data_IF_499764831121
#
_entry.id   IF_499764831121
#
_cell.length_a   1.000
_cell.length_b   1.000
_cell.length_c   1.000
_cell.angle_alpha   90.00
_cell.angle_beta   90.00
_cell.angle_gamma   90.00
#
_symmetry.space_group_name_H-M   'P 1'
#
loop_
_entity.id
_entity.type
_entity.pdbx_description
1 polymer ?
#
# COMPACT_ATOMS: atom_id res chain seq x y z
N UNK A 1 -11.28 6.56 -17.59
CA UNK A 1 -10.29 6.55 -16.82
C UNK A 1 -10.22 4.64 -15.89
N UNK A 2 -9.58 4.50 -15.78
CA UNK A 2 -9.32 3.05 -14.90
C UNK A 2 -8.97 3.55 -13.63
N UNK A 3 -9.88 2.74 -12.65
CA UNK A 3 -9.29 2.90 -11.10
C UNK A 3 -8.81 1.69 -10.64
N UNK A 4 -7.29 2.19 -9.85
CA UNK A 4 -6.99 0.39 -9.32
C UNK A 4 -6.53 0.55 -7.65
N UNK A 5 -7.38 -0.60 -6.92
CA UNK A 5 -7.26 0.42 -5.34
C UNK A 5 -5.38 -0.51 -5.41
N UNK A 6 -4.57 0.40 -4.72
CA UNK A 6 -3.25 0.21 -4.56
C UNK A 6 -3.19 -0.72 -3.07
N UNK A 7 -4.24 -0.90 -2.44
CA UNK A 7 -4.03 -2.05 -1.08
C UNK A 7 -5.74 -2.66 -0.89
N UNK A 8 -5.64 -3.87 -0.88
CA UNK A 8 -6.54 -4.86 -0.62
C UNK A 8 -5.87 -5.89 0.69
N UNK A 9 -6.81 -6.46 1.02
CA UNK A 9 -6.27 -7.80 1.78
C UNK A 9 -6.70 -8.87 1.29
N UNK A 10 -6.98 -9.92 1.53
CA UNK A 10 -7.57 -11.01 0.85
C UNK A 10 -7.32 -12.29 2.50
N UNK A 11 -7.96 -13.07 2.69
CA UNK A 11 -7.84 -14.21 3.61
C UNK A 11 -9.03 -15.17 3.86
N UNK A 12 -8.54 -16.49 4.19
CA UNK A 12 -9.54 -17.64 4.53
C UNK A 12 -9.81 -17.78 5.71
N UNK A 13 -8.67 -17.50 6.69
CA UNK A 13 -8.88 -18.00 8.07
C UNK A 13 -7.81 -17.10 8.82
N UNK A 14 -7.50 -17.86 10.03
CA UNK A 14 -6.58 -17.20 11.17
C UNK A 14 -7.80 -15.77 11.77
N UNK A 15 -6.61 -15.16 12.94
CA UNK A 15 -7.56 -14.20 13.55
C UNK A 15 -7.12 -12.42 13.14
N UNK A 16 -7.87 -11.71 12.37
CA UNK A 16 -7.46 -10.45 11.57
C UNK A 16 -6.93 -9.65 13.00
N UNK A 17 -6.42 -8.92 12.45
CA UNK A 17 -6.09 -7.69 13.33
C UNK A 17 -7.49 -6.94 13.77
N UNK A 18 -7.40 -6.41 15.00
CA UNK A 18 -8.82 -5.81 15.66
C UNK A 18 -9.46 -4.60 14.78
N UNK A 19 -8.46 -3.71 13.94
CA UNK A 19 -9.52 -2.97 12.88
C UNK A 19 -9.96 -2.74 11.71
N UNK A 20 -9.59 -4.38 11.45
CA UNK A 20 -10.34 -5.08 9.92
C UNK A 20 -11.55 -5.96 10.66
N UNK A 21 -11.89 -6.05 9.07
CA UNK A 21 -13.11 -7.21 9.17
C UNK A 21 -12.76 -8.26 9.99
N UNK A 22 -14.00 -9.11 10.85
CA UNK A 22 -13.62 -10.31 11.59
C UNK A 22 -13.81 -11.22 10.62
N UNK A 23 -14.48 -11.68 9.98
CA UNK A 23 -14.39 -12.44 9.03
C UNK A 23 -13.97 -12.68 7.94
N UNK A 24 -13.57 -13.89 7.26
CA UNK A 24 -12.95 -14.03 5.80
C UNK A 24 -13.30 -12.98 4.98
N UNK A 25 -12.86 -12.83 3.73
CA UNK A 25 -12.90 -11.67 2.86
C UNK A 25 -12.37 -12.33 1.57
N UNK A 26 -12.85 -13.42 0.80
CA UNK A 26 -12.29 -14.14 -0.58
C UNK A 26 -12.73 -13.04 -1.43
N UNK A 27 -11.81 -13.27 -2.72
CA UNK A 27 -11.56 -13.10 -4.32
C UNK A 27 -13.29 -12.76 -4.64
N UNK A 28 -14.31 -13.63 -4.35
CA UNK A 28 -15.50 -13.50 -5.01
C UNK A 28 -16.30 -12.45 -4.50
N UNK A 29 -15.96 -12.26 -3.38
CA UNK A 29 -16.74 -11.21 -2.32
C UNK A 29 -16.20 -9.74 -3.13
N UNK A 30 -14.60 -9.96 -2.75
CA UNK A 30 -13.89 -8.58 -3.46
C UNK A 30 -14.32 -8.30 -4.76
N UNK A 31 -14.30 -9.32 -5.78
CA UNK A 31 -14.84 -8.71 -7.08
C UNK A 31 -16.24 -8.15 -7.35
N UNK A 32 -17.58 -8.28 -6.67
CA UNK A 32 -18.65 -8.11 -6.63
C UNK A 32 -18.07 -6.75 -5.62
N UNK A 33 -17.77 -6.37 -4.64
CA UNK A 33 -18.05 -5.19 -3.98
C UNK A 33 -17.13 -4.27 -5.18
N UNK A 34 -15.54 -4.45 -5.52
CA UNK A 34 -14.85 -3.62 -6.63
C UNK A 34 -16.01 -3.45 -7.98
N UNK A 35 -16.75 -4.68 -8.25
CA UNK A 35 -17.27 -3.98 -9.42
C UNK A 35 -18.88 -2.91 -8.95
N UNK A 36 -19.48 -3.41 -7.63
CA UNK A 36 -20.23 -2.37 -7.14
C UNK A 36 -19.39 -0.78 -6.84
N UNK A 37 -18.51 -0.88 -6.74
CA UNK A 37 -17.73 0.59 -6.89
C UNK A 37 -16.80 0.93 -7.73
N UNK A 38 -16.92 0.12 -8.56
CA UNK A 38 -16.65 0.95 -10.03
C UNK A 38 -14.97 0.96 -10.64
N UNK A 39 -14.26 -0.21 -9.63
CA UNK A 39 -13.08 -0.48 -9.34
C UNK A 39 -12.64 -1.69 -10.26
N UNK A 40 -11.86 -1.29 -11.13
CA UNK A 40 -11.32 -1.90 -12.32
C UNK A 40 -10.44 -3.06 -12.12
N UNK A 41 -9.33 -2.53 -11.38
CA UNK A 41 -8.24 -3.14 -10.81
C UNK A 41 -7.88 -3.66 -9.17
N UNK A 42 -7.54 -4.20 -8.56
CA UNK A 42 -6.63 -4.13 -7.02
C UNK A 42 -5.46 -5.09 -6.94
N UNK A 43 -4.46 -4.30 -5.85
CA UNK A 43 -3.52 -4.90 -5.77
C UNK A 43 -2.84 -5.75 -4.12
N UNK A 44 -3.34 -7.03 -4.20
CA UNK A 44 -3.52 -7.57 -2.98
C UNK A 44 -1.88 -7.70 -2.35
N UNK A 45 -1.96 -7.58 -1.01
CA UNK A 45 -1.40 -7.30 0.47
C UNK A 45 -1.38 -8.85 1.23
N UNK A 46 -1.01 -9.71 0.78
CA UNK A 46 -1.22 -11.11 2.22
C UNK A 46 -0.87 -10.20 3.13
N UNK A 47 -1.70 -10.76 4.13
CA UNK A 47 -1.74 -10.70 5.53
C UNK A 47 -1.23 -11.80 6.59
N UNK A 48 -0.39 -11.22 7.28
CA UNK A 48 0.11 -12.70 8.29
C UNK A 48 -0.40 -13.33 9.04
N UNK A 49 -1.44 -13.09 9.77
CA UNK A 49 -2.50 -13.84 10.47
C UNK A 49 -2.98 -15.24 9.60
N UNK A 50 -2.96 -14.95 8.24
CA UNK A 50 -3.48 -16.41 7.18
C UNK A 50 -2.26 -17.12 6.62
N UNK A 51 -1.63 -17.51 7.13
CA UNK A 51 -0.03 -18.35 6.58
C UNK A 51 -0.08 -18.78 5.40
N UNK A 52 -1.31 -19.01 4.60
CA UNK A 52 -1.39 -19.62 3.02
C UNK A 52 -2.28 -17.93 2.23
N UNK A 53 -1.92 -16.91 2.93
CA UNK A 53 -2.47 -15.36 1.93
C UNK A 53 -1.54 -15.57 0.72
N UNK A 54 -0.55 -15.35 0.70
CA UNK A 54 0.47 -15.52 -0.34
C UNK A 54 -0.30 -16.16 -1.28
N UNK A 55 -0.45 -17.39 -1.31
CA UNK A 55 -1.13 -19.14 -2.03
C UNK A 55 -2.60 -18.39 -2.35
N UNK A 56 -3.11 -17.47 -1.71
CA UNK A 56 -4.31 -17.38 -1.87
C UNK A 56 -4.85 -16.15 -2.97
N UNK A 57 -3.82 -15.51 -2.31
CA UNK A 57 -3.59 -14.11 -3.43
C UNK A 57 -2.99 -14.81 -5.02
N UNK A 58 -2.31 -15.48 -4.97
CA UNK A 58 -1.76 -16.04 -6.65
C UNK A 58 -2.97 -16.97 -7.17
N UNK A 59 -3.73 -17.59 -6.56
CA UNK A 59 -5.25 -18.28 -6.75
C UNK A 59 -6.35 -17.51 -7.21
N UNK A 60 -5.92 -15.86 -6.57
CA UNK A 60 -7.21 -15.10 -7.26
C UNK A 60 -6.63 -14.23 -8.44
N UNK A 61 -4.86 -14.36 -8.37
CA UNK A 61 -4.47 -13.77 -9.74
C UNK A 61 -4.77 -14.84 -11.03
N UNK A 62 -4.45 -16.06 -10.75
CA UNK A 62 -4.27 -17.05 -11.69
C UNK A 62 -6.12 -17.09 -12.13
N UNK A 63 -7.03 -17.17 -11.36
CA UNK A 63 -8.57 -16.68 -11.85
C UNK A 63 -8.91 -15.51 -12.53
N UNK A 64 -8.29 -14.66 -12.22
CA UNK A 64 -8.72 -13.47 -12.81
C UNK A 64 -7.44 -12.17 -12.72
N UNK A 65 -6.40 -12.54 -13.97
CA UNK A 65 -5.27 -11.87 -14.15
C UNK A 65 -5.45 -10.72 -14.56
N UNK A 66 -6.57 -9.62 -14.81
CA UNK A 66 -6.30 -8.69 -15.27
C UNK A 66 -7.26 -7.97 -14.30
N UNK A 67 -7.50 -8.45 -13.29
CA UNK A 67 -8.19 -8.18 -11.94
C UNK A 67 -6.94 -7.56 -10.66
N UNK A 68 -6.21 -8.77 -10.58
CA UNK A 68 -5.33 -8.61 -9.19
C UNK A 68 -3.56 -8.51 -9.71
N UNK A 69 -3.28 -7.95 -8.89
CA UNK A 69 -2.00 -8.18 -8.84
C UNK A 69 -1.30 -8.45 -7.27
N UNK A 70 -0.10 -8.75 -6.79
CA UNK A 70 0.29 -9.13 -5.81
C UNK A 70 1.62 -8.19 -5.17
N UNK A 71 1.25 -7.05 -3.55
CA UNK A 71 2.69 -7.06 -3.69
C UNK A 71 2.86 -7.98 -1.81
N UNK A 72 3.25 -9.34 -2.22
CA UNK A 72 3.92 -10.21 -1.16
C UNK A 72 5.00 -10.17 0.09
N UNK A 73 4.71 -11.08 0.98
CA UNK A 73 5.74 -10.80 2.17
C UNK A 73 5.90 -12.54 2.09
N UNK A 74 8.22 -12.42 2.90
CA UNK A 74 8.23 -13.65 3.11
C UNK A 74 8.98 -13.32 4.66
N UNK A 75 9.13 -14.18 5.72
CA UNK A 75 9.81 -13.74 7.42
C UNK A 75 11.52 -13.38 6.90
N UNK A 76 12.01 -12.50 6.65
CA UNK A 76 12.86 -12.03 6.70
C UNK A 76 14.31 -12.02 7.41
N UNK A 77 14.01 -12.81 8.40
CA UNK A 77 14.88 -13.25 9.54
C UNK A 77 15.07 -14.97 9.34
N UNK A 78 14.43 -15.79 8.40
CA UNK A 78 14.24 -17.08 7.86
C UNK A 78 15.15 -16.78 6.89
N UNK A 79 16.84 -17.55 7.27
CA UNK A 79 17.39 -17.37 6.16
C UNK A 79 17.18 -18.59 5.00
N UNK A 80 16.27 -19.54 5.05
CA UNK A 80 15.86 -20.53 4.13
C UNK A 80 14.84 -19.55 3.31
N UNK A 81 14.07 -18.54 3.54
CA UNK A 81 13.07 -17.74 3.32
C UNK A 81 13.95 -16.54 2.05
N UNK A 82 14.96 -16.22 2.98
CA UNK A 82 15.42 -15.24 2.13
C UNK A 82 15.66 -15.66 0.29
N UNK A 83 16.34 -17.18 0.52
CA UNK A 83 16.36 -17.75 -1.17
C UNK A 83 15.24 -17.28 -2.02
N UNK A 84 14.25 -16.97 -1.64
CA UNK A 84 12.63 -17.25 -2.61
C UNK A 84 12.55 -15.85 -3.11
N UNK A 85 13.58 -14.55 -2.78
CA UNK A 85 13.69 -13.26 -3.24
C UNK A 85 14.19 -13.39 -4.71
N UNK A 86 15.14 -14.45 -4.73
CA UNK A 86 15.86 -14.12 -6.52
C UNK A 86 14.56 -14.79 -7.54
N UNK A 87 13.65 -15.49 -6.88
CA UNK A 87 12.48 -15.59 -7.75
C UNK A 87 11.13 -15.39 -8.16
N UNK A 88 11.17 -14.30 -6.85
CA UNK A 88 9.97 -13.60 -6.29
C UNK A 88 8.90 -13.40 -7.45
N UNK A 89 9.35 -12.62 -8.36
CA UNK A 89 8.81 -12.22 -9.71
C UNK A 89 8.15 -13.07 -10.44
N UNK A 90 9.15 -14.34 -10.59
CA UNK A 90 8.20 -15.45 -11.25
C UNK A 90 7.01 -16.43 -11.18
N UNK A 91 6.45 -15.79 -9.41
CA UNK A 91 5.32 -16.67 -8.92
C UNK A 91 4.35 -15.47 -9.57
N UNK A 92 3.18 -16.23 -9.97
CA UNK A 92 1.87 -14.98 -10.41
C UNK A 92 1.51 -14.25 -9.68
N UNK A 93 1.69 -13.01 -11.12
CA UNK A 93 1.14 -11.96 -10.22
C UNK A 93 1.90 -11.29 -8.98
N UNK A 94 3.43 -12.15 -8.48
CA UNK A 94 3.93 -11.19 -7.55
C UNK A 94 4.16 -9.71 -8.78
N UNK A 95 4.29 -8.74 -8.05
CA UNK A 95 4.94 -7.58 -8.49
C UNK A 95 5.87 -6.66 -6.99
N UNK A 96 6.05 -7.14 -6.10
CA UNK A 96 6.74 -6.53 -5.29
C UNK A 96 6.58 -7.17 -3.89
N UNK A 97 6.99 -6.53 -2.73
CA UNK A 97 7.38 -7.01 -1.28
C UNK A 97 5.86 -6.01 -0.62
N UNK A 98 5.57 -6.34 0.41
CA UNK A 98 5.20 -5.22 1.52
C UNK A 98 5.69 -5.82 2.65
N UNK A 99 5.82 -5.31 3.95
CA UNK A 99 6.54 -5.59 4.98
C UNK A 99 6.06 -3.59 5.99
N UNK A 100 5.49 -4.67 7.41
CA UNK A 100 5.63 -3.80 8.35
C UNK A 100 6.40 -4.41 9.57
N UNK A 101 6.50 -3.57 10.30
CA UNK A 101 7.29 -4.07 11.67
C UNK A 101 6.82 -3.54 12.94
N UNK A 102 5.59 -4.27 12.95
CA UNK A 102 5.17 -3.18 14.53
C UNK A 102 5.19 -4.52 15.04
N UNK A 103 5.03 -5.50 15.70
CA UNK A 103 5.48 -6.84 16.60
C UNK A 103 6.86 -6.12 17.44
N UNK A 104 7.06 -6.73 18.39
CA UNK A 104 8.22 -6.73 19.63
C UNK A 104 9.43 -7.83 18.81
N UNK A 105 9.31 -8.51 17.87
CA UNK A 105 10.02 -8.77 17.17
C UNK A 105 10.91 -8.73 15.83
N UNK A 106 10.35 -7.53 15.35
CA UNK A 106 10.55 -7.02 14.17
C UNK A 106 11.11 -5.36 13.98
N UNK A 107 10.35 -4.49 15.23
CA UNK A 107 9.96 -3.36 14.93
C UNK A 107 11.77 -2.82 15.16
N UNK A 108 12.52 -3.36 15.51
CA UNK A 108 13.87 -3.00 15.88
C UNK A 108 14.86 -3.09 14.07
N UNK A 109 14.13 -3.90 13.39
CA UNK A 109 14.95 -4.53 12.05
C UNK A 109 15.34 -2.91 11.23
N UNK A 110 14.23 -2.14 10.75
CA UNK A 110 14.82 -0.87 10.48
C UNK A 110 15.84 -0.54 10.24
N UNK A 111 16.42 -0.51 11.81
CA UNK A 111 17.74 0.08 12.48
C UNK A 111 18.88 -0.37 12.85
N UNK A 112 18.30 -2.14 12.99
CA UNK A 112 19.69 -2.96 13.70
C UNK A 112 20.29 -3.92 12.56
N UNK A 113 20.32 -3.09 11.26
CA UNK A 113 20.92 -3.78 10.37
C UNK A 113 20.36 -5.58 9.58
N UNK A 114 19.48 -5.74 10.41
CA UNK A 114 18.69 -6.77 10.06
C UNK A 114 18.30 -6.74 8.60
N UNK A 115 17.75 -5.88 8.27
CA UNK A 115 17.33 -5.69 7.05
C UNK A 115 18.33 -5.27 5.97
N UNK A 116 19.60 -4.99 6.35
CA UNK A 116 20.83 -4.56 5.10
C UNK A 116 20.83 -5.22 4.23
N UNK A 117 20.25 -6.53 4.28
CA UNK A 117 21.04 -7.41 2.73
C UNK A 117 19.40 -7.28 2.14
N UNK A 118 18.36 -6.78 2.67
CA UNK A 118 17.17 -6.94 1.70
C UNK A 118 16.89 -5.86 0.75
N UNK A 119 18.10 -4.41 0.59
CA UNK A 119 17.72 -3.61 -0.11
C UNK A 119 18.73 -3.27 -1.04
N UNK A 120 20.03 -3.83 -1.10
CA UNK A 120 20.59 -3.85 -2.16
C UNK A 120 20.15 -5.31 -3.11
N UNK A 121 19.44 -6.07 -2.70
CA UNK A 121 18.89 -7.54 -3.55
C UNK A 121 17.63 -6.92 -4.18
N UNK A 122 16.59 -6.11 -3.49
CA UNK A 122 15.40 -5.78 -3.67
C UNK A 122 15.81 -5.24 -5.00
N UNK A 123 17.33 -3.94 -4.86
CA UNK A 123 17.34 -3.32 -5.59
C UNK A 123 17.79 -3.91 -7.13
N UNK A 124 18.85 -4.77 -6.97
CA UNK A 124 19.35 -5.70 -7.90
C UNK A 124 18.09 -6.53 -9.00
N UNK A 125 17.15 -6.72 -8.62
CA UNK A 125 15.78 -7.73 -8.87
C UNK A 125 14.86 -6.94 -9.39
N UNK A 126 14.79 -5.38 -9.48
CA UNK A 126 13.61 -4.42 -9.49
C UNK A 126 12.67 -4.86 -8.89
N UNK A 127 12.27 -5.54 -7.35
CA UNK A 127 11.79 -5.67 -6.49
C UNK A 127 11.02 -4.60 -6.23
N UNK A 128 9.92 -3.60 -6.43
CA UNK A 128 9.31 -2.48 -5.35
C UNK A 128 9.12 -3.26 -3.90
N UNK A 129 9.16 -2.56 -2.60
CA UNK A 129 8.84 -2.40 -1.64
C UNK A 129 8.00 -1.49 -1.27
N UNK A 130 6.83 -1.77 -0.97
CA UNK A 130 5.72 -1.23 0.49
C UNK A 130 5.99 -1.65 1.49
N UNK A 131 6.33 -0.13 2.81
CA UNK A 131 6.39 -0.33 3.83
C UNK A 131 5.50 0.53 4.47
N UNK A 132 4.68 -0.22 5.64
CA UNK A 132 4.34 0.65 6.91
C UNK A 132 5.82 0.89 7.73
N UNK A 133 5.86 2.39 7.15
CA UNK A 133 7.30 2.95 7.94
C UNK A 133 6.89 3.86 8.95
N UNK A 134 5.52 4.00 9.57
CA UNK A 134 5.25 4.84 10.44
C UNK A 134 6.25 5.63 11.60
N UNK A 135 6.98 4.52 12.02
CA UNK A 135 7.72 4.74 13.36
C UNK A 135 9.58 4.87 12.24
N UNK A 136 9.71 4.73 11.33
CA UNK A 136 11.14 4.36 10.46
C UNK A 136 10.71 5.28 9.46
N UNK A 137 9.82 6.41 8.92
CA UNK A 137 10.24 7.47 7.85
C UNK A 137 11.80 7.83 7.59
N UNK A 138 12.22 8.33 8.40
CA UNK A 138 13.77 8.69 8.61
C UNK A 138 14.39 7.93 8.01
N UNK A 139 14.34 6.93 8.46
CA UNK A 139 15.36 5.32 8.10
C UNK A 139 15.34 5.31 6.37
N UNK A 140 13.83 5.74 5.79
CA UNK A 140 13.74 5.05 4.67
C UNK A 140 14.19 6.15 3.93
N UNK A 141 14.59 7.16 4.19
CA UNK A 141 15.03 8.41 3.24
C UNK A 141 16.76 8.08 3.21
N UNK A 142 17.31 7.25 4.32
CA UNK A 142 18.65 6.97 4.47
C UNK A 142 18.83 5.06 3.38
N UNK A 143 17.51 4.87 3.55
CA UNK A 143 17.63 3.65 2.44
C UNK A 143 17.22 4.17 1.15
N UNK A 144 16.86 4.60 0.61
CA UNK A 144 16.65 5.47 -0.79
C UNK A 144 17.75 6.42 -1.08
N UNK A 145 18.57 7.22 -0.26
CA UNK A 145 19.46 7.54 -0.93
C UNK A 145 20.83 6.54 -1.35
N UNK A 146 20.96 5.24 -0.62
CA UNK A 146 21.48 4.52 -0.78
C UNK A 146 21.59 3.41 -1.61
N UNK A 147 20.16 3.20 -2.20
CA UNK A 147 19.10 2.37 -2.99
C UNK A 147 18.52 3.40 -4.41
N UNK A 148 19.04 4.35 -4.89
CA UNK A 148 18.51 5.12 -5.60
C UNK A 148 17.65 4.46 -6.85
N UNK A 149 17.99 3.17 -7.24
CA UNK A 149 17.14 2.76 -8.04
C UNK A 149 16.07 1.46 -6.99
N UNK A 150 16.24 1.56 -5.80
CA UNK A 150 15.14 0.57 -5.34
C UNK A 150 13.46 1.39 -5.10
N UNK A 151 12.51 1.11 -5.95
CA UNK A 151 11.46 1.91 -6.03
C UNK A 151 10.76 1.72 -4.08
N UNK A 152 10.47 2.51 -3.28
CA UNK A 152 10.06 2.19 -2.33
C UNK A 152 8.50 3.46 -2.29
N UNK A 153 7.71 2.08 -1.76
CA UNK A 153 6.21 3.39 -1.24
C UNK A 153 6.00 2.88 0.20
N UNK A 154 5.54 4.50 0.65
CA UNK A 154 4.90 4.24 2.20
C UNK A 154 3.56 3.82 2.29
N UNK A 155 3.24 3.05 2.70
CA UNK A 155 1.64 2.81 3.02
C UNK A 155 0.67 3.59 3.68
N UNK A 156 -0.20 4.10 3.54
CA UNK A 156 -1.42 4.81 4.24
C UNK A 156 -0.66 6.37 4.66
N UNK A 157 0.07 6.51 3.59
CA UNK A 157 0.61 7.79 4.07
C UNK A 157 1.51 8.16 5.35
N UNK A 158 2.16 6.96 6.11
CA UNK A 158 3.13 6.84 6.89
C UNK A 158 1.92 7.19 8.39
N UNK A 159 0.89 6.65 8.45
CA UNK A 159 0.01 6.93 9.49
C UNK A 159 0.55 5.66 10.73
N UNK A 160 0.55 5.88 12.15
CA UNK A 160 0.44 4.71 12.47
C UNK A 160 -0.83 4.13 12.67
N UNK A 161 -0.65 3.08 13.35
CA UNK A 161 -1.73 1.81 13.07
C UNK A 161 -2.37 2.18 14.21
N UNK A 162 -3.90 1.71 14.08
CA UNK A 162 -4.97 2.46 15.44
C UNK A 162 -5.08 3.70 15.59
N UNK A 163 -4.65 4.75 14.82
CA UNK A 163 -5.23 6.30 14.64
C UNK A 163 -6.25 6.62 14.20
N UNK A 164 -7.05 6.92 15.35
CA UNK A 164 -8.36 7.99 14.65
C UNK A 164 -8.43 9.80 14.68
N UNK A 165 -8.86 10.37 13.96
CA UNK A 165 -9.04 11.41 14.00
C UNK A 165 -7.63 12.17 12.61
N UNK A 166 -8.03 13.21 11.75
CA UNK A 166 -7.06 13.70 10.97
C UNK A 166 -5.62 14.35 11.78
N UNK A 167 -6.04 15.16 13.10
CA UNK A 167 -4.76 15.24 13.51
C UNK A 167 -4.06 14.44 14.07
N UNK A 168 -4.20 13.41 14.70
CA UNK A 168 -3.31 12.45 15.14
C UNK A 168 -2.92 11.67 13.95
N UNK A 169 -3.93 11.13 12.87
CA UNK A 169 -3.16 10.63 11.88
C UNK A 169 -1.90 11.18 11.15
N UNK A 170 -2.24 12.84 11.14
CA UNK A 170 -0.94 12.95 10.31
C UNK A 170 0.07 13.90 10.89
N UNK A 171 0.18 13.41 12.24
CA UNK A 171 1.52 13.68 13.24
C UNK A 171 2.81 13.56 12.25
N UNK A 172 2.88 12.33 11.54
CA UNK A 172 4.52 12.35 11.19
C UNK A 172 4.02 13.11 9.77
N UNK A 173 3.35 13.64 9.07
CA UNK A 173 3.13 13.96 7.80
C UNK A 173 4.26 15.41 7.34
N UNK A 174 5.23 15.96 8.53
CA UNK A 174 6.44 16.50 7.99
C UNK A 174 7.26 15.88 7.69
N UNK A 175 7.48 14.71 8.01
CA UNK A 175 8.54 13.80 8.02
C UNK A 175 8.47 13.46 6.50
N UNK A 176 6.99 12.37 6.75
CA UNK A 176 6.44 11.70 5.19
C UNK A 176 6.61 12.72 3.92
N UNK A 177 6.63 14.19 4.33
CA UNK A 177 7.06 14.90 3.22
C UNK A 177 8.45 15.29 2.86
N UNK A 178 9.15 15.59 3.78
CA UNK A 178 10.43 15.11 3.55
C UNK A 178 11.43 14.06 2.75
N UNK A 179 10.63 13.13 2.23
CA UNK A 179 10.96 11.77 1.96
C UNK A 179 10.85 12.21 0.28
N UNK A 180 10.15 13.69 0.25
CA UNK A 180 9.93 13.44 -1.68
C UNK A 180 10.80 14.22 -2.42
N UNK A 181 11.68 14.56 -1.95
CA UNK A 181 12.76 14.84 -2.30
C UNK A 181 13.88 13.40 -2.82
N UNK A 182 13.25 12.24 -2.36
CA UNK A 182 13.86 11.28 -3.07
C UNK A 182 12.91 10.75 -4.42
N UNK A 183 13.67 10.57 -5.43
CA UNK A 183 12.63 10.08 -6.81
C UNK A 183 12.30 8.86 -6.88
N UNK A 184 12.86 7.79 -6.53
CA UNK A 184 12.43 6.81 -5.39
C UNK A 184 11.81 6.30 -4.74
N UNK A 185 11.35 7.12 -3.95
CA UNK A 185 10.66 7.20 -2.83
C UNK A 185 8.68 7.76 -3.78
N UNK A 186 8.00 6.97 -3.03
CA UNK A 186 6.88 7.16 -3.54
C UNK A 186 5.07 7.10 -2.21
N UNK A 187 4.05 7.24 -2.28
CA UNK A 187 3.64 7.18 -1.19
C UNK A 187 1.96 6.94 -1.75
N UNK A 188 1.51 6.08 -0.95
CA UNK A 188 0.09 5.13 -0.89
C UNK A 188 -0.77 6.70 0.34
N UNK A 189 -1.89 7.23 -0.93
CA UNK A 189 -2.77 7.69 0.19
C UNK A 189 -4.06 6.47 0.05
N UNK A 190 -3.55 4.89 1.22
CA UNK A 190 -4.57 4.11 1.23
C UNK A 190 -4.84 4.45 2.46
N UNK A 191 -6.68 3.93 2.78
CA UNK A 191 -6.88 3.71 3.57
C UNK A 191 -7.43 5.16 4.54
N UNK A 192 -7.51 6.46 3.76
CA UNK A 192 -7.40 7.75 4.34
C UNK A 192 -8.82 7.80 5.04
N UNK A 193 -9.94 7.64 4.21
CA UNK A 193 -11.77 7.70 4.65
C UNK A 193 -11.42 7.23 6.39
N UNK A 194 -10.72 6.04 6.70
CA UNK A 194 -10.95 5.37 7.70
C UNK A 194 -10.51 6.06 8.95
N UNK A 195 -9.35 6.89 8.64
CA UNK A 195 -8.97 8.40 10.07
C UNK A 195 -9.62 9.37 10.08
N UNK A 196 -10.40 9.93 9.30
CA UNK A 196 -11.50 10.87 9.50
C UNK A 196 -12.74 10.41 10.48
N UNK A 197 -13.10 11.53 11.55
CA UNK A 197 -13.77 11.62 12.61
C UNK A 197 -15.39 12.22 12.11
N UNK A 198 -14.90 12.83 11.38
CA UNK A 198 -16.08 13.99 9.90
C UNK A 198 -17.09 12.93 9.21
N UNK A 199 -17.99 13.56 8.67
CA UNK A 199 -18.56 12.32 7.86
C UNK A 199 -18.25 12.92 6.33
N UNK A 200 -18.62 11.79 5.39
CA UNK A 200 -17.72 12.07 4.15
C UNK A 200 -18.76 13.91 3.59
N UNK A 201 -17.63 14.47 2.76
CA UNK A 201 -16.92 14.22 1.99
C UNK A 201 -15.49 14.26 3.01
N UNK A 202 -15.39 13.90 4.33
CA UNK A 202 -14.45 13.94 5.09
C UNK A 202 -13.49 14.74 4.91
N UNK A 203 -13.60 15.90 5.09
CA UNK A 203 -12.93 17.37 4.78
C UNK A 203 -11.89 17.61 6.29
N UNK A 204 -11.76 17.22 6.78
CA UNK A 204 -10.53 16.94 7.93
C UNK A 204 -9.23 16.28 6.96
N UNK A 205 -9.99 15.71 5.96
CA UNK A 205 -8.45 14.98 5.14
C UNK A 205 -7.89 15.83 4.21
N UNK A 206 -8.97 17.13 3.81
CA UNK A 206 -8.07 17.39 2.43
C UNK A 206 -7.10 18.37 2.01
N UNK A 207 -6.47 19.22 3.48
CA UNK A 207 -5.28 19.47 3.56
C UNK A 207 -4.05 18.65 3.76
N UNK A 208 -4.04 17.26 4.08
CA UNK A 208 -3.24 16.55 4.56
C UNK A 208 -3.24 15.87 2.48
N UNK A 209 -3.71 15.85 2.41
CA UNK A 209 -4.32 14.87 0.99
C UNK A 209 -3.77 15.95 0.00
N UNK A 210 -3.77 17.49 -0.04
CA UNK A 210 -3.14 18.06 -0.88
C UNK A 210 -1.45 18.55 -1.15
N UNK A 211 -1.05 18.39 0.20
CA UNK A 211 0.00 18.71 0.61
C UNK A 211 1.20 17.29 0.44
N UNK A 212 0.70 16.27 0.63
CA UNK A 212 1.09 14.95 -0.05
C UNK A 212 1.28 15.10 -1.64
N UNK A 213 0.03 15.82 -2.42
CA UNK A 213 -0.18 15.69 -3.76
C UNK A 213 1.10 16.50 -4.23
N UNK A 214 1.15 17.53 -3.66
CA UNK A 214 1.97 18.68 -4.10
C UNK A 214 3.41 18.39 -4.00
N UNK A 215 3.62 17.76 -2.94
CA UNK A 215 5.27 16.95 -2.89
C UNK A 215 5.77 16.37 -3.30
N UNK A 216 4.94 15.03 -3.67
CA UNK A 216 4.97 13.61 -4.30
C UNK A 216 4.84 14.24 -5.77
N UNK A 217 3.53 14.73 -6.09
CA UNK A 217 2.85 14.97 -7.59
C UNK A 217 2.20 13.73 -8.28
N UNK A 218 1.35 13.68 -8.85
CA UNK A 218 0.71 12.80 -9.33
C UNK A 218 1.46 11.65 -9.67
N UNK A 219 2.58 11.20 -9.89
CA UNK A 219 2.99 9.92 -10.40
C UNK A 219 3.84 9.04 -9.30
N UNK A 220 3.60 9.86 -8.26
CA UNK A 220 4.51 9.04 -7.08
C UNK A 220 3.13 9.24 -5.76
N UNK A 221 2.20 9.51 -5.54
CA UNK A 221 0.80 9.17 -4.76
C UNK A 221 -0.11 8.73 -5.50
N UNK A 222 -0.38 7.36 -4.81
CA UNK A 222 -1.14 6.52 -5.34
C UNK A 222 -2.79 6.02 -4.52
N UNK A 223 -3.60 5.94 -5.27
CA UNK A 223 -4.93 5.91 -4.22
C UNK A 223 -4.80 4.40 -4.32
N UNK A 224 -5.86 3.88 -2.99
CA UNK A 224 -6.61 2.90 -2.25
C UNK A 224 -7.42 2.75 -1.07
N UNK A 225 -7.35 1.69 -0.62
CA UNK A 225 -8.59 1.95 0.21
C UNK A 225 -7.96 1.13 1.21
N UNK A 226 -7.85 0.06 1.36
CA UNK A 226 -7.84 -1.20 2.49
C UNK A 226 -8.84 -1.62 3.15
N UNK A 227 -9.52 -1.87 2.17
CA UNK A 227 -11.15 -1.64 2.82
C UNK A 227 -11.89 -2.34 3.67
N UNK A 228 -11.27 -3.60 3.99
CA UNK A 228 -11.64 -3.89 5.10
C UNK A 228 -11.20 -3.69 6.81
N UNK A 229 -10.68 -2.37 6.63
CA UNK A 229 -11.11 -1.57 8.10
C UNK A 229 -12.01 -0.36 7.44
N UNK A 230 -12.55 0.05 6.99
CA UNK A 230 -13.01 0.90 5.95
C UNK A 230 -14.59 1.06 7.01
N UNK A 231 -14.48 2.08 7.64
CA UNK A 231 -16.33 2.53 8.52
C UNK A 231 -17.28 2.89 7.24
N UNK A 232 -16.87 3.27 5.76
CA UNK A 232 -17.70 4.01 4.59
C UNK A 232 -17.18 2.60 3.37
N UNK A 233 -18.28 2.60 2.62
CA UNK A 233 -18.50 2.11 1.28
C UNK A 233 -17.31 2.82 0.57
N UNK A 234 -16.92 1.67 -0.34
CA UNK A 234 -15.57 1.57 -1.45
C UNK A 234 -16.11 2.87 -2.33
N UNK A 235 -17.73 2.78 -3.17
CA UNK A 235 -17.87 4.24 -3.54
C UNK A 235 -17.22 5.02 -2.77
N UNK A 236 -17.82 5.50 -1.52
CA UNK A 236 -16.93 6.66 -0.84
C UNK A 236 -15.82 6.99 -0.65
N UNK A 237 -15.35 5.97 -0.83
CA UNK A 237 -13.38 6.19 -0.77
C UNK A 237 -13.10 6.91 -2.28
N UNK A 238 -13.99 5.69 -3.36
CA UNK A 238 -13.71 6.58 -4.74
C UNK A 238 -13.62 7.93 -5.07
N UNK A 239 -15.10 8.62 -4.52
CA UNK A 239 -15.85 9.88 -4.83
C UNK A 239 -15.44 10.58 -3.54
N UNK A 240 -14.34 9.95 -2.96
CA UNK A 240 -13.49 10.99 -1.87
C UNK A 240 -12.75 12.20 -2.89
N UNK A 241 -12.09 11.12 -4.25
CA UNK A 241 -10.70 11.08 -4.75
C UNK A 241 -11.51 11.94 -6.37
N UNK A 242 -12.70 11.04 -6.69
CA UNK A 242 -12.72 11.86 -8.03
C UNK A 242 -13.89 13.04 -7.68
N UNK A 243 -14.52 13.25 -6.85
CA UNK A 243 -15.54 14.68 -6.94
C UNK A 243 -14.80 15.36 -5.67
N UNK A 244 -14.71 14.94 -4.66
CA UNK A 244 -14.30 15.91 -3.46
C UNK A 244 -13.47 16.82 -3.21
N UNK A 245 -12.13 16.62 -3.74
CA UNK A 245 -11.04 17.10 -3.98
C UNK A 245 -11.10 17.76 -5.70
N UNK A 246 -11.05 19.26 -5.44
CA UNK A 246 -11.11 19.97 -6.18
C UNK A 246 -9.67 20.39 -7.17
N UNK A 247 -8.54 20.25 -6.78
CA UNK A 247 -7.62 20.10 -7.19
C UNK A 247 -7.29 19.00 -7.71
N UNK A 248 -7.70 18.00 -8.08
CA UNK A 248 -7.32 16.66 -8.24
C UNK A 248 -7.74 16.44 -9.70
N UNK A 249 -7.65 16.86 -10.94
CA UNK A 249 -8.52 16.37 -11.88
C UNK A 249 -7.87 15.93 -13.21
N UNK A 250 -8.10 15.83 -13.88
CA UNK A 250 -7.99 15.37 -15.98
C UNK A 250 -6.93 14.43 -15.65
N UNK A 251 -5.69 14.63 -16.17
CA UNK A 251 -4.53 13.58 -15.87
C UNK A 251 -3.87 12.99 -15.13
N UNK A 252 -3.77 14.28 -13.90
CA UNK A 252 -3.60 14.23 -12.24
C UNK A 252 -4.04 12.99 -11.64
N UNK A 253 -5.54 12.79 -12.12
CA UNK A 253 -6.71 12.38 -11.27
C UNK A 253 -6.40 10.40 -11.70
N UNK A 254 -6.22 10.63 -13.46
CA UNK A 254 -5.90 9.39 -13.70
C UNK A 254 -4.39 8.90 -12.93
N UNK A 255 -3.58 9.49 -12.95
CA UNK A 255 -2.50 9.00 -12.45
C UNK A 255 -2.62 8.16 -11.14
N UNK A 256 -3.13 9.46 -9.72
CA UNK A 256 -3.27 9.33 -8.88
C UNK A 256 -4.08 8.20 -8.97
N UNK A 257 -5.32 7.95 -9.37
CA UNK A 257 -6.43 7.11 -8.93
C UNK A 257 -5.99 5.64 -9.68
N UNK A 258 -4.68 5.36 -10.62
CA UNK A 258 -4.50 3.91 -10.40
C UNK A 258 -3.06 4.05 -11.81
N UNK A 259 -3.19 4.82 -12.89
CA UNK A 259 -1.53 4.70 -13.95
C UNK A 259 -0.29 4.52 -12.84
N UNK A 260 -0.07 5.49 -12.25
CA UNK A 260 1.26 5.91 -11.64
C UNK A 260 1.48 4.80 -10.37
N UNK A 261 0.80 3.30 -10.01
CA UNK A 261 0.59 2.71 -9.40
C UNK A 261 1.41 1.44 -10.21
N UNK A 262 0.34 1.22 -11.37
CA UNK A 262 1.16 0.05 -12.40
C UNK A 262 1.95 0.65 -13.18
N UNK A 263 2.21 1.56 -13.27
CA UNK A 263 4.03 1.83 -13.64
C UNK A 263 4.38 1.89 -12.79
N UNK A 264 4.30 1.81 -11.48
CA UNK A 264 5.50 2.12 -10.56
C UNK A 264 5.71 0.09 -10.16
N UNK A 265 5.06 -0.50 -10.29
CA UNK A 265 5.30 -2.06 -9.90
C UNK A 265 5.08 -2.90 -11.16
N UNK A 266 5.14 -2.30 -12.17
CA UNK A 266 5.78 -3.10 -14.00
C UNK A 266 4.12 -3.58 -14.11
N UNK A 267 2.80 -3.37 -13.95
CA UNK A 267 1.38 -3.61 -13.86
C UNK A 267 1.20 -3.18 -15.32
N UNK A 268 1.15 -3.81 -16.64
CA UNK A 268 0.56 -3.76 -17.94
C UNK A 268 -0.84 -3.16 -17.55
N UNK A 269 -1.41 -2.10 -18.21
CA UNK A 269 -2.96 -1.53 -18.33
C UNK A 269 -3.30 -2.15 -19.57
#
# INVERSE_FOLDING_TARGET
MMIVDAQIHLWAKGKPSAHHRQTPYLKEEALADMDAAGIDRAVIHPVMWDPDSNELAIEAVRAHPDRFAIMGWFYLDQAEQRAAIETWKNRPGMKGLRFYFSDPRSQSWPDDGTLDWLWPVAERLDIPVSLQASAFLPRVGQIAERHPRLKISIDHMGVPRATQGAEAAYRNLPQLLALAKHPNVAVKATGQAGYALDPYPFHSLHDALHRVFDAFGPRRMFWGTDITRMHCTWHQCVTLFTEALPWLKGPDLEMVMGRAFCDWIDWEV
#
